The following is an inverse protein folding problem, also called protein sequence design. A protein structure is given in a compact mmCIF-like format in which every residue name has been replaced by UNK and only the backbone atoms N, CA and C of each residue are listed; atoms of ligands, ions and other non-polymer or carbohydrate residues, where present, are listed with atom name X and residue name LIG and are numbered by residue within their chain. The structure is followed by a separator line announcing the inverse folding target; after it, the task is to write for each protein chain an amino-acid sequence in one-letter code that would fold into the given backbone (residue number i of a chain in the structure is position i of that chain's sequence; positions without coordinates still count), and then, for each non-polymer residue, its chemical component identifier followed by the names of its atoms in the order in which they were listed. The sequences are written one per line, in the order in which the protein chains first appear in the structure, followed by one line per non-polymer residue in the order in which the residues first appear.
data_IF_787406697024
#
_entry.id   IF_787406697024
#
_cell.length_a   1.000
_cell.length_b   1.000
_cell.length_c   1.000
_cell.angle_alpha   90.00
_cell.angle_beta   90.00
_cell.angle_gamma   90.00
#
_symmetry.space_group_name_H-M   'P 1'
#
loop_
_entity.id
_entity.type
_entity.pdbx_description
1 polymer ?
#
# COMPACT_ATOMS: atom_id res chain seq x y z
N UNK A 1 12.66 14.33 -0.31
CA UNK A 1 12.63 12.65 -0.23
C UNK A 1 12.93 11.68 0.27
N UNK A 2 13.79 11.80 0.60
CA UNK A 2 14.73 10.94 1.29
C UNK A 2 14.29 10.72 2.75
N UNK A 3 13.94 11.61 3.11
CA UNK A 3 13.93 12.04 4.82
C UNK A 3 12.23 11.58 5.20
N UNK A 4 11.22 11.75 3.68
CA UNK A 4 10.41 11.36 4.00
C UNK A 4 9.74 9.58 3.87
N UNK A 5 10.53 8.90 3.19
CA UNK A 5 10.83 7.48 3.19
C UNK A 5 10.74 6.90 4.61
N UNK A 6 12.58 7.59 4.89
CA UNK A 6 12.82 7.47 6.34
C UNK A 6 11.48 7.55 7.67
N UNK A 7 10.73 8.74 7.52
CA UNK A 7 9.50 8.62 8.18
C UNK A 7 8.68 8.14 8.21
N UNK A 8 8.38 7.60 6.75
CA UNK A 8 7.61 6.63 6.35
C UNK A 8 7.50 5.22 7.32
N UNK A 9 9.05 4.83 6.81
CA UNK A 9 9.13 3.35 7.50
C UNK A 9 9.31 3.53 9.37
N UNK A 10 9.60 4.33 9.43
CA UNK A 10 9.95 4.35 10.87
C UNK A 10 8.18 4.61 11.39
N UNK A 11 7.42 5.33 10.82
CA UNK A 11 5.97 5.63 11.37
C UNK A 11 5.35 4.23 11.55
N UNK A 12 5.04 3.60 10.17
CA UNK A 12 4.76 2.09 9.74
C UNK A 12 5.24 1.81 10.93
N UNK A 13 6.57 0.72 10.72
CA UNK A 13 7.54 0.05 12.17
C UNK A 13 6.53 0.71 13.75
N UNK A 14 6.58 1.76 13.74
CA UNK A 14 6.85 2.04 15.19
C UNK A 14 5.07 2.22 15.75
N UNK A 15 4.21 2.27 14.68
CA UNK A 15 2.70 2.42 15.32
C UNK A 15 2.22 1.08 14.78
N UNK A 16 2.51 0.46 14.21
CA UNK A 16 2.61 -1.21 13.61
C UNK A 16 0.95 -0.90 12.59
N UNK A 17 0.93 0.47 11.54
CA UNK A 17 -0.03 0.43 10.78
C UNK A 17 -0.08 -0.47 9.74
N UNK A 18 -0.63 -1.12 9.29
CA UNK A 18 -1.04 -1.93 8.03
C UNK A 18 -2.10 -2.56 8.27
N UNK A 19 -2.42 -2.71 6.62
CA UNK A 19 -3.64 -2.95 5.81
C UNK A 19 -4.28 -4.20 6.29
N UNK A 20 -3.47 -5.45 6.51
CA UNK A 20 -3.31 -7.19 6.12
C UNK A 20 -3.82 -7.54 7.33
N UNK A 21 -3.41 -7.11 8.10
CA UNK A 21 -3.91 -7.43 9.36
C UNK A 21 -5.38 -6.92 9.70
N UNK A 22 -5.33 -5.58 9.43
CA UNK A 22 -6.50 -4.84 10.14
C UNK A 22 -7.70 -5.52 9.28
N UNK A 23 -7.64 -6.31 7.72
CA UNK A 23 -9.03 -6.41 7.38
C UNK A 23 -8.86 -8.29 7.14
N UNK A 24 -8.01 -8.97 8.34
CA UNK A 24 -8.25 -9.95 8.59
C UNK A 24 -8.87 -9.96 9.68
N UNK A 25 -8.48 -9.00 10.64
CA UNK A 25 -9.63 -8.95 11.91
C UNK A 25 -10.77 -8.65 11.67
N UNK A 26 -10.79 -7.84 10.97
CA UNK A 26 -12.38 -7.29 10.24
C UNK A 26 -13.05 -8.36 9.30
N UNK A 27 -12.90 -9.32 8.64
CA UNK A 27 -13.32 -10.69 8.30
C UNK A 27 -13.50 -11.66 9.04
N UNK A 28 -12.65 -12.59 9.58
CA UNK A 28 -12.10 -13.33 10.82
C UNK A 28 -13.36 -12.78 12.15
N UNK A 29 -12.93 -11.90 12.45
CA UNK A 29 -13.17 -11.77 13.84
C UNK A 29 -14.13 -10.39 14.30
N UNK A 30 -14.16 -10.33 13.02
CA UNK A 30 -15.67 -8.74 12.67
C UNK A 30 -15.32 -7.54 13.85
N UNK A 31 -13.66 -6.95 14.06
CA UNK A 31 -13.41 -6.02 14.15
C UNK A 31 -12.66 -5.31 13.14
N UNK A 32 -13.84 -3.97 12.94
CA UNK A 32 -13.52 -3.06 12.14
C UNK A 32 -12.36 -1.64 13.09
N UNK A 33 -11.37 -2.20 13.75
CA UNK A 33 -10.90 -1.00 14.67
C UNK A 33 -10.23 -0.46 13.09
N UNK A 34 -9.10 -1.32 13.20
CA UNK A 34 -8.39 -1.18 11.86
C UNK A 34 -8.86 -0.66 10.82
N UNK A 35 -9.80 -1.25 10.24
CA UNK A 35 -10.68 -0.17 8.64
C UNK A 35 -10.89 1.16 8.84
N UNK A 36 -11.70 1.36 9.90
CA UNK A 36 -12.03 2.47 10.62
C UNK A 36 -10.52 3.34 10.58
N UNK A 37 -9.36 2.98 11.08
CA UNK A 37 -8.60 4.13 10.90
C UNK A 37 -7.97 4.12 9.27
N UNK A 38 -8.17 3.23 8.55
CA UNK A 38 -7.38 3.44 7.88
C UNK A 38 -8.36 4.18 6.76
N UNK A 39 -9.92 4.14 6.60
CA UNK A 39 -10.48 5.54 6.40
C UNK A 39 -10.67 6.72 7.01
N UNK A 40 -10.27 6.88 7.95
CA UNK A 40 -9.82 8.35 8.37
C UNK A 40 -7.94 8.93 7.22
N UNK A 41 -7.37 7.88 7.57
CA UNK A 41 -6.12 8.33 7.10
C UNK A 41 -6.90 8.41 5.56
N UNK A 42 -7.35 7.70 5.08
CA UNK A 42 -7.68 7.98 3.37
C UNK A 42 -8.58 9.14 3.41
N UNK A 43 -9.46 9.68 4.31
CA UNK A 43 -10.33 10.91 4.65
C UNK A 43 -9.60 12.43 4.54
N UNK A 44 -8.07 12.40 5.18
CA UNK A 44 -7.10 12.92 5.05
C UNK A 44 -6.51 13.32 4.11
N UNK A 45 -5.95 12.18 3.68
CA UNK A 45 -5.02 12.13 1.95
C UNK A 45 -6.12 12.71 1.05
N UNK A 46 -7.38 12.66 1.49
CA UNK A 46 -8.70 13.15 0.04
C UNK A 46 -8.42 14.43 0.06
N UNK A 47 -8.43 15.36 1.59
CA UNK A 47 -8.46 16.57 1.84
C UNK A 47 -7.20 17.30 1.20
N UNK A 48 -6.02 16.54 1.52
CA UNK A 48 -4.98 17.05 1.50
C UNK A 48 -4.61 16.78 -0.22
N UNK A 49 -4.43 16.28 -0.73
CA UNK A 49 -4.28 15.82 -2.38
C UNK A 49 -5.02 16.39 -3.23
N UNK A 50 -6.51 16.87 -2.66
CA UNK A 50 -7.63 17.33 -3.32
C UNK A 50 -6.89 18.94 -3.68
N UNK A 51 -6.31 19.54 -2.19
CA UNK A 51 -5.81 20.92 -2.27
C UNK A 51 -4.71 20.89 -2.88
N UNK A 52 -3.70 20.35 -2.97
CA UNK A 52 -2.51 19.98 -3.48
C UNK A 52 -2.60 20.08 -5.40
N UNK A 53 -3.63 18.94 -5.74
CA UNK A 53 -4.13 18.73 -6.99
C UNK A 53 -4.86 19.72 -7.66
N UNK A 54 -5.24 20.88 -6.44
CA UNK A 54 -5.54 21.74 -7.47
C UNK A 54 -4.81 23.29 -8.42
N UNK A 55 -3.14 23.01 -7.57
CA UNK A 55 -2.18 23.70 -8.35
C UNK A 55 -2.01 22.71 -9.40
N UNK A 56 -1.10 23.52 -10.45
CA UNK A 56 -0.92 22.89 -11.93
C UNK A 56 0.37 22.55 -11.55
N UNK A 57 1.33 22.93 -10.53
CA UNK A 57 2.48 22.35 -10.30
C UNK A 57 2.95 22.21 -8.71
N UNK A 58 3.86 21.01 -8.56
CA UNK A 58 4.33 20.82 -7.81
C UNK A 58 5.30 21.85 -6.97
N UNK A 59 6.29 21.83 -5.88
CA UNK A 59 7.43 22.62 -5.80
C UNK A 59 8.73 22.24 -6.48
N UNK A 60 8.95 21.77 -6.78
CA UNK A 60 10.31 21.65 -7.57
C UNK A 60 9.38 21.35 -8.95
N UNK A 61 8.58 21.75 -9.74
CA UNK A 61 8.24 21.95 -10.81
C UNK A 61 7.25 21.15 -11.75
N UNK A 62 7.53 19.94 -11.29
CA UNK A 62 6.64 18.52 -11.59
C UNK A 62 5.14 19.02 -11.90
N UNK A 63 4.89 18.75 -12.87
CA UNK A 63 2.91 18.45 -13.05
C UNK A 63 2.53 17.71 -11.70
N UNK A 64 1.48 18.03 -11.52
CA UNK A 64 0.68 17.89 -10.59
C UNK A 64 -0.68 16.86 -11.40
N UNK A 65 0.29 14.96 -10.94
CA UNK A 65 -0.86 14.45 -11.43
C UNK A 65 -1.94 13.62 -10.13
N UNK A 66 -0.84 13.30 -9.57
CA UNK A 66 -1.29 12.27 -8.41
C UNK A 66 -1.29 10.49 -8.79
N UNK A 67 -2.38 9.64 -7.92
CA UNK A 67 -1.95 8.56 -9.00
C UNK A 67 -3.46 8.31 -9.48
N UNK A 68 -3.33 8.02 -10.92
CA UNK A 68 -4.59 7.66 -11.78
C UNK A 68 -3.86 6.75 -11.96
N UNK A 69 -4.97 5.42 -12.30
CA UNK A 69 -4.69 4.24 -12.92
C UNK A 69 -5.85 4.05 -14.18
N UNK A 70 -6.13 3.78 -15.49
CA UNK A 70 -7.04 3.08 -16.11
C UNK A 70 -7.43 1.49 -15.79
N UNK A 71 -8.74 1.45 -15.00
CA UNK A 71 -9.11 0.06 -15.38
C UNK A 71 -9.58 -0.75 -16.13
N UNK A 72 -9.35 -1.52 -16.56
CA UNK A 72 -9.57 -2.86 -17.13
C UNK A 72 -9.59 -4.08 -16.84
N UNK A 73 -9.92 -5.81 -17.44
CA UNK A 73 -9.55 -6.42 -16.90
C UNK A 73 -8.38 -6.88 -16.28
N UNK A 74 -6.72 -6.59 -16.98
CA UNK A 74 -5.29 -6.95 -15.82
C UNK A 74 -5.85 -5.79 -14.89
N UNK A 75 -6.42 -4.81 -14.49
CA UNK A 75 -6.48 -3.98 -13.18
C UNK A 75 -6.72 -4.70 -12.54
N UNK A 76 -8.18 -5.20 -12.47
CA UNK A 76 -9.32 -5.85 -11.72
C UNK A 76 -8.22 -7.50 -11.69
N UNK A 77 -7.85 -8.24 -12.21
CA UNK A 77 -7.38 -9.53 -11.80
C UNK A 77 -6.22 -9.00 -11.54
N UNK A 78 -4.94 -7.82 -11.21
CA UNK A 78 -4.23 -7.66 -10.51
C UNK A 78 -4.23 -7.39 -8.83
N UNK A 79 -5.57 -6.39 -9.02
CA UNK A 79 -5.91 -6.19 -7.52
C UNK A 79 -6.39 -7.16 -6.51
N UNK A 80 -7.02 -8.07 -7.17
CA UNK A 80 -7.40 -9.45 -7.03
C UNK A 80 -5.87 -10.15 -6.75
N UNK A 81 -5.57 -10.61 -7.41
CA UNK A 81 -4.30 -11.75 -6.96
C UNK A 81 -3.38 -10.89 -5.79
N UNK A 82 -3.26 -9.26 -5.76
CA UNK A 82 -2.49 -9.00 -5.00
C UNK A 82 -3.15 -8.84 -3.50
N UNK A 83 -4.49 -9.16 -3.40
CA UNK A 83 -5.51 -9.36 -1.97
C UNK A 83 -4.85 -10.77 -1.60
N UNK A 84 -4.58 -11.61 -2.45
CA UNK A 84 -4.69 -13.43 -2.49
C UNK A 84 -2.89 -13.08 -1.39
N UNK A 85 -1.64 -12.54 -2.62
CA UNK A 85 -0.87 -12.74 -2.11
C UNK A 85 -0.39 -11.80 -0.72
N UNK A 86 -0.78 -10.91 -0.08
CA UNK A 86 -0.94 -10.01 0.76
C UNK A 86 -1.59 -10.53 1.99
N UNK A 87 -2.48 -11.87 1.85
CA UNK A 87 -2.60 -12.62 2.92
C UNK A 87 -1.86 -13.39 3.05
N UNK A 88 -1.21 -14.08 2.12
CA UNK A 88 -0.22 -15.15 2.68
C UNK A 88 0.92 -15.21 2.54
N UNK A 89 1.51 -14.16 1.93
CA UNK A 89 2.65 -12.85 2.54
C UNK A 89 2.63 -12.66 4.24
N UNK A 90 1.28 -12.43 4.38
CA UNK A 90 0.74 -11.51 6.15
C UNK A 90 1.09 -10.68 5.86
N UNK A 91 2.01 -10.00 4.81
CA UNK A 91 2.54 -8.04 4.79
C UNK A 91 1.81 -7.71 3.37
N UNK A 92 1.54 -6.04 3.44
CA UNK A 92 1.47 -5.99 1.69
C UNK A 92 3.13 -5.18 1.32
N UNK A 93 2.97 -4.51 0.71
CA UNK A 93 4.30 -4.24 -0.18
C UNK A 93 4.97 -3.18 0.83
N UNK A 94 4.04 -1.92 1.61
CA UNK A 94 4.49 -1.24 2.84
C UNK A 94 5.20 -2.38 4.00
N UNK A 95 3.71 -3.54 4.12
CA UNK A 95 3.82 -3.96 5.42
C UNK A 95 6.00 -4.51 5.09
N UNK A 96 5.82 -4.89 3.84
CA UNK A 96 7.35 -5.83 3.22
C UNK A 96 8.46 -5.29 3.95
N UNK A 97 8.37 -3.38 3.31
CA UNK A 97 9.28 -2.52 3.60
C UNK A 97 9.73 -2.52 4.90
N UNK A 98 8.68 -2.22 5.75
CA UNK A 98 9.23 -2.52 7.16
C UNK A 98 9.42 -3.15 8.15
N UNK A 99 9.09 -4.47 7.85
CA UNK A 99 9.16 -5.72 8.23
C UNK A 99 10.90 -5.93 7.97
N UNK A 100 11.32 -5.91 6.84
CA UNK A 100 12.65 -6.05 6.30
C UNK A 100 13.47 -4.58 6.99
N UNK A 101 13.11 -3.98 7.39
CA UNK A 101 14.20 -3.32 7.80
C UNK A 101 14.37 -3.14 9.49
N UNK A 102 12.76 -4.23 10.24
CA UNK A 102 13.10 -4.64 11.47
C UNK A 102 14.01 -5.73 11.39
N UNK A 103 14.62 -6.32 10.52
CA UNK A 103 15.49 -7.74 10.17
C UNK A 103 14.83 -8.95 10.36
N UNK A 104 13.56 -8.95 9.79
CA UNK A 104 12.64 -10.19 9.53
C UNK A 104 13.44 -10.78 8.07
N UNK A 105 13.71 -12.24 8.38
CA UNK A 105 14.72 -12.80 7.03
C UNK A 105 13.18 -13.27 6.10
N UNK A 106 11.98 -13.59 6.99
CA UNK A 106 10.66 -14.20 5.83
C UNK A 106 10.72 -12.98 4.73
N UNK A 107 10.89 -11.64 5.12
CA UNK A 107 9.89 -10.34 4.13
C UNK A 107 11.18 -10.78 3.64
N UNK A 108 12.60 -10.29 3.64
CA UNK A 108 13.32 -10.07 2.47
C UNK A 108 13.15 -11.47 1.43
N UNK A 109 12.27 -12.43 1.26
CA UNK A 109 12.29 -13.45 0.96
C UNK A 109 11.16 -13.19 -0.13
N UNK A 110 9.70 -12.30 0.76
CA UNK A 110 8.73 -11.91 0.31
C UNK A 110 8.83 -11.08 -0.77
N UNK A 111 10.47 -9.72 -0.45
CA UNK A 111 10.48 -9.03 -0.97
C UNK A 111 11.36 -9.12 -2.54
N UNK A 112 12.02 -10.11 -2.15
CA UNK A 112 12.55 -11.04 -3.75
C UNK A 112 11.97 -11.41 -4.45
N UNK A 113 10.48 -12.36 -4.20
CA UNK A 113 9.44 -13.07 -4.90
C UNK A 113 8.64 -11.63 -5.47
N UNK A 114 8.34 -10.99 -4.33
CA UNK A 114 7.95 -9.62 -5.45
C UNK A 114 8.08 -8.56 -6.62
N UNK A 115 9.72 -8.77 -6.01
CA UNK A 115 10.95 -7.84 -7.39
C UNK A 115 10.15 -9.22 -8.58
N UNK A 116 10.44 -10.66 -8.47
CA UNK A 116 10.58 -11.40 -9.65
C UNK A 116 8.62 -11.31 -10.53
N UNK A 117 7.59 -11.27 -9.17
CA UNK A 117 6.70 -11.03 -9.58
C UNK A 117 6.28 -9.90 -10.69
N UNK A 118 7.21 -8.35 -10.15
CA UNK A 118 6.96 -7.52 -10.96
C UNK A 118 7.76 -7.35 -12.68
N UNK A 119 8.62 -8.34 -12.56
CA UNK A 119 9.62 -8.46 -13.96
C UNK A 119 8.71 -9.32 -14.87
N UNK A 120 7.85 -10.64 -14.15
CA UNK A 120 7.34 -11.52 -15.09
C UNK A 120 5.79 -10.91 -15.33
N UNK A 121 5.25 -9.85 -14.43
CA UNK A 121 3.73 -9.11 -15.26
C UNK A 121 4.29 -8.09 -15.55
N UNK A 122 5.78 -7.49 -16.10
CA UNK A 122 5.83 -6.45 -16.89
C UNK A 122 6.00 -6.92 -18.17
N UNK A 123 6.50 -8.77 -18.54
CA UNK A 123 6.74 -9.20 -19.92
C UNK A 123 5.30 -9.00 -20.75
N UNK A 124 4.33 -9.39 -19.85
CA UNK A 124 3.06 -9.50 -20.80
C UNK A 124 2.33 -7.94 -20.58
N UNK A 125 2.41 -7.51 -20.03
CA UNK A 125 1.67 -5.99 -20.00
C UNK A 125 1.37 -5.30 -21.32
N UNK A 126 2.50 -5.43 -22.15
CA UNK A 126 2.21 -4.67 -23.51
C UNK A 126 0.96 -5.07 -24.35
N UNK A 127 1.28 -6.77 -24.20
CA UNK A 127 0.18 -7.55 -25.11
C UNK A 127 -1.27 -7.32 -24.11
N UNK A 128 -1.14 -6.99 -22.93
CA UNK A 128 -2.45 -7.03 -22.27
C UNK A 128 -3.19 -5.89 -22.54
N UNK A 129 -2.27 -5.39 -22.43
CA UNK A 129 -2.78 -4.14 -22.52
C UNK A 129 -3.64 -3.24 -24.41
N UNK A 130 -3.24 -4.02 -25.33
CA UNK A 130 -3.13 -4.16 -26.11
C UNK A 130 -4.75 -4.95 -26.68
N UNK A 131 -4.96 -6.08 -25.63
CA UNK A 131 -5.68 -6.51 -25.73
C UNK A 131 -7.14 -6.60 -25.15
N UNK A 132 -7.02 -5.63 -23.98
CA UNK A 132 -8.16 -5.35 -23.07
C UNK A 132 -8.16 -3.71 -22.93
N UNK A 133 -9.13 -2.99 -22.94
CA UNK A 133 -9.60 -1.85 -23.44
C UNK A 133 -9.81 -1.15 -21.82
N UNK A 134 -8.98 -0.34 -21.43
CA UNK A 134 -9.09 0.50 -20.05
C UNK A 134 -9.37 2.01 -19.58
N UNK A 135 -10.08 2.02 -18.87
CA UNK A 135 -10.05 3.77 -18.88
C UNK A 135 -10.38 4.15 -17.84
N UNK A 136 -9.81 5.27 -17.63
CA UNK A 136 -9.17 6.57 -16.52
C UNK A 136 -10.95 6.96 -16.24
N UNK A 137 -11.08 7.19 -14.96
CA UNK A 137 -12.74 7.45 -14.13
C UNK A 137 -12.36 8.53 -13.34
N UNK A 138 -12.16 9.64 -12.86
CA UNK A 138 -12.19 10.41 -12.29
C UNK A 138 -13.51 10.87 -11.46
N UNK A 139 -13.56 11.29 -10.11
CA UNK A 139 -14.48 11.94 -9.78
C UNK A 139 -14.76 13.40 -9.92
N UNK A 140 -13.86 14.15 -10.15
CA UNK A 140 -14.26 15.15 -10.77
C UNK A 140 -14.92 15.16 -12.28
N UNK A 141 -14.57 14.07 -12.80
CA UNK A 141 -15.31 14.40 -14.43
C UNK A 141 -17.37 13.86 -13.90
N UNK A 142 -17.00 13.02 -12.96
CA UNK A 142 -18.66 12.46 -12.48
C UNK A 142 -19.04 13.67 -11.72
N UNK A 143 -18.64 14.57 -11.43
CA UNK A 143 -19.44 15.87 -10.65
C UNK A 143 -18.92 17.05 -10.77
N UNK A 144 -18.37 17.41 -12.10
CA UNK A 144 -18.42 18.68 -12.93
C UNK A 144 -16.93 19.26 -12.22
N UNK A 145 -16.29 19.36 -10.99
CA UNK A 145 -15.02 19.98 -10.34
C UNK A 145 -14.40 19.04 -9.70
N UNK A 146 -13.38 19.16 -9.42
CA UNK A 146 -12.33 18.70 -8.17
C UNK A 146 -12.75 18.67 -6.82
N UNK A 147 -13.45 19.77 -6.59
CA UNK A 147 -13.97 19.77 -4.69
C UNK A 147 -15.66 19.11 -4.77
N UNK A 148 -15.69 19.14 -5.83
CA UNK A 148 -17.49 17.89 -5.42
C UNK A 148 -17.04 16.74 -5.85
N UNK A 149 -15.87 16.11 -6.45
CA UNK A 149 -15.13 15.18 -6.28
C UNK A 149 -14.79 14.44 -5.38
N UNK A 150 -13.53 15.32 -4.50
CA UNK A 150 -13.68 15.46 -3.17
C UNK A 150 -14.56 15.19 -2.25
N UNK A 151 -16.17 16.01 -2.33
CA UNK A 151 -16.89 15.97 -1.38
C UNK A 151 -17.70 14.46 -1.65
N UNK A 152 -17.62 13.73 -2.70
CA UNK A 152 -18.16 12.13 -3.28
C UNK A 152 -17.58 11.65 -2.40
N UNK A 153 -16.28 11.59 -2.85
CA UNK A 153 -15.31 10.36 -1.79
C UNK A 153 -15.18 10.47 -0.89
N UNK A 154 -15.35 12.09 0.48
CA UNK A 154 -15.60 12.18 1.28
C UNK A 154 -16.84 11.43 1.98
N UNK A 155 -17.90 11.43 1.66
CA UNK A 155 -18.89 10.89 1.58
C UNK A 155 -18.98 9.79 1.43
N UNK A 156 -18.10 8.88 0.26
CA UNK A 156 -18.13 7.24 0.07
C UNK A 156 -17.35 7.15 1.42
N UNK A 157 -16.13 7.54 2.10
CA UNK A 157 -15.67 6.81 3.02
C UNK A 157 -16.69 6.95 4.37
N UNK A 158 -17.00 8.31 4.78
CA UNK A 158 -18.33 8.24 5.56
C UNK A 158 -18.70 7.20 5.70
N UNK A 159 -19.62 6.89 4.84
CA UNK A 159 -20.05 5.92 4.63
C UNK A 159 -19.69 4.56 5.03
N UNK A 160 -19.00 4.17 4.26
CA UNK A 160 -18.18 2.78 4.62
C UNK A 160 -17.71 3.03 6.40
N UNK A 161 -17.23 3.76 6.37
CA UNK A 161 -16.77 4.29 8.03
C UNK A 161 -17.92 3.89 8.57
N UNK A 162 -19.41 4.05 8.59
CA UNK A 162 -20.65 4.32 9.38
C UNK A 162 -21.19 2.80 8.96
N UNK A 163 -20.93 2.21 7.75
CA UNK A 163 -21.27 1.37 7.87
C UNK A 163 -20.51 -0.03 8.73
N UNK A 164 -19.26 -0.24 8.82
CA UNK A 164 -18.39 -0.44 9.25
C UNK A 164 -18.33 -0.99 10.68
N UNK A 165 -18.50 0.32 11.13
CA UNK A 165 -18.60 0.63 12.57
C UNK A 165 -20.39 0.05 13.50
N UNK A 166 -21.36 0.36 12.33
CA UNK A 166 -22.71 -0.60 12.47
C UNK A 166 -22.70 -1.57 12.93
N UNK A 167 -21.77 -2.29 12.26
CA UNK A 167 -21.96 -3.94 11.22
C UNK A 167 -21.55 -4.27 12.81
N UNK A 168 -19.92 -4.25 13.16
CA UNK A 168 -18.93 -4.26 14.52
C UNK A 168 -20.34 -4.23 15.03
N UNK A 169 -20.75 -3.12 15.55
CA UNK A 169 -21.90 -2.81 17.16
C UNK A 169 -22.56 -3.93 17.10
N UNK A 170 -23.60 -4.21 15.59
CA UNK A 170 -24.88 -5.01 15.61
C UNK A 170 -24.28 -6.43 15.90
N UNK A 171 -23.22 -6.73 15.37
CA UNK A 171 -22.81 -8.40 15.94
C UNK A 171 -21.79 -8.79 17.04
N UNK A 172 -21.22 -7.64 17.60
CA UNK A 172 -19.93 -7.95 18.49
C UNK A 172 -21.02 -7.33 19.98
N UNK A 173 -22.01 -6.55 19.67
CA UNK A 173 -22.26 -5.70 20.99
C UNK A 173 -21.66 -4.65 21.61
N UNK A 174 -19.83 -4.45 21.15
CA UNK A 174 -18.68 -3.55 21.65
C UNK A 174 -18.68 -2.84 20.25
N UNK A 175 -18.02 -1.27 20.70
CA UNK A 175 -17.17 -0.65 19.76
C UNK A 175 -15.70 -0.58 20.30
N UNK A 176 -14.88 -0.95 19.36
CA UNK A 176 -13.17 -0.61 20.18
C UNK A 176 -12.95 0.58 19.84
N UNK A 177 -13.25 1.67 20.64
CA UNK A 177 -13.01 3.30 20.45
C UNK A 177 -12.00 3.54 19.78
N UNK A 178 -12.15 4.25 18.71
CA UNK A 178 -10.51 4.81 18.19
C UNK A 178 -9.90 6.02 19.22
N UNK A 179 -10.64 6.32 20.09
CA UNK A 179 -9.50 7.10 21.24
C UNK A 179 -9.63 6.48 22.54
N UNK A 180 -8.88 5.13 23.10
CA UNK A 180 -8.59 4.67 24.39
C UNK A 180 -7.86 5.25 25.47
N UNK A 181 -8.68 6.29 26.14
CA UNK A 181 -8.16 6.38 27.52
C UNK A 181 -6.87 6.77 27.44
N UNK A 182 -6.53 7.98 28.03
CA UNK A 182 -5.22 8.90 28.69
C UNK A 182 -4.02 9.39 27.20
N UNK A 183 -3.61 8.88 26.57
CA UNK A 183 -2.87 9.60 25.41
C UNK A 183 -3.15 8.96 24.18
N UNK A 184 -3.44 10.45 22.91
CA UNK A 184 -4.15 9.83 21.79
C UNK A 184 -2.91 9.39 20.90
N UNK A 185 -1.62 9.71 21.13
CA UNK A 185 -0.20 9.75 20.46
C UNK A 185 0.33 8.57 20.88
N UNK A 186 0.36 8.29 22.00
CA UNK A 186 1.09 7.21 22.74
C UNK A 186 0.80 6.21 23.23
N UNK A 187 0.92 4.80 23.34
CA UNK A 187 0.53 3.87 23.81
C UNK A 187 1.72 2.77 24.02
N UNK A 188 1.87 2.36 25.52
CA UNK A 188 3.02 1.38 25.29
C UNK A 188 4.24 1.42 24.51
N UNK A 189 4.18 2.48 24.97
CA UNK A 189 5.95 3.56 24.07
C UNK A 189 5.86 2.97 22.63
N UNK A 190 4.47 3.49 22.16
CA UNK A 190 5.05 3.37 20.60
C UNK A 190 3.59 4.04 20.29
N UNK A 191 3.51 4.60 18.64
CA UNK A 191 2.35 5.51 18.40
C UNK A 191 1.15 4.73 18.46
N UNK A 192 0.10 4.86 18.34
CA UNK A 192 -0.92 4.70 18.17
C UNK A 192 -1.48 4.61 16.42
N UNK A 193 -2.13 3.20 16.06
CA UNK A 193 -2.33 2.87 14.95
C UNK A 193 -2.76 4.18 14.38
N UNK A 194 -3.83 5.35 15.03
CA UNK A 194 -4.52 6.05 14.46
C UNK A 194 -3.22 7.34 14.26
N UNK A 195 -2.55 7.72 15.23
CA UNK A 195 -1.93 8.50 15.31
C UNK A 195 -0.47 8.20 14.20
N UNK A 196 0.04 6.65 14.12
CA UNK A 196 0.52 6.34 12.33
C UNK A 196 -0.13 6.69 11.42
N UNK A 197 -1.87 6.35 11.23
CA UNK A 197 -2.43 6.84 10.16
C UNK A 197 -2.33 8.32 9.58
N UNK A 198 -2.53 9.13 10.82
CA UNK A 198 -2.52 10.49 10.17
C UNK A 198 -0.99 10.99 9.96
N UNK A 199 0.35 10.57 10.71
CA UNK A 199 1.64 10.78 10.08
C UNK A 199 1.88 10.59 8.81
N UNK A 200 1.31 9.22 8.16
CA UNK A 200 1.49 8.60 6.98
C UNK A 200 0.53 9.22 5.76
N UNK A 201 -0.73 10.03 6.42
CA UNK A 201 -1.35 10.54 5.63
C UNK A 201 -0.84 11.98 4.83
N UNK A 202 -0.26 12.71 5.97
CA UNK A 202 0.67 13.71 6.09
C UNK A 202 2.22 13.67 5.52
N UNK A 203 2.66 12.79 6.10
CA UNK A 203 3.59 12.29 4.75
C UNK A 203 3.29 12.22 3.31
N UNK A 204 2.57 10.97 2.58
CA UNK A 204 1.72 10.71 1.29
C UNK A 204 1.75 11.82 0.51
N UNK A 205 1.03 13.05 1.08
CA UNK A 205 0.40 14.08 0.61
C UNK A 205 1.74 14.82 0.14
N UNK A 206 2.80 14.93 1.65
CA UNK A 206 3.88 15.99 1.22
C UNK A 206 4.69 14.84 -0.03
N UNK A 207 4.61 14.04 0.01
CA UNK A 207 5.17 13.25 -1.62
C UNK A 207 4.94 14.06 -2.61
N UNK A 208 3.32 14.36 -2.75
CA UNK A 208 2.60 14.66 -4.08
C UNK A 208 2.74 16.38 -4.29
N UNK A 209 2.74 17.37 -2.86
CA UNK A 209 3.44 18.56 -2.53
C UNK A 209 4.94 18.89 -3.27
N UNK A 210 5.44 17.80 -3.14
CA UNK A 210 6.81 18.15 -3.56
C UNK A 210 7.44 17.80 -4.92
N UNK A 211 6.48 16.07 -5.04
CA UNK A 211 7.29 15.62 -6.11
C UNK A 211 6.04 15.51 -7.24
N UNK A 212 4.42 16.00 -7.64
CA UNK A 212 3.55 15.89 -8.13
C UNK A 212 2.81 15.05 -8.32
N UNK A 213 3.26 13.54 -7.70
CA UNK A 213 2.68 12.27 -8.18
C UNK A 213 3.15 11.31 -6.33
N UNK A 214 2.08 10.46 -6.57
CA UNK A 214 2.01 9.63 -5.05
C UNK A 214 3.55 8.82 -5.02
N UNK A 215 3.50 8.41 -3.98
CA UNK A 215 5.04 7.03 -3.58
C UNK A 215 4.78 6.27 -4.50
N UNK A 216 5.39 5.71 -5.29
CA UNK A 216 5.13 4.15 -6.29
C UNK A 216 6.43 3.34 -5.62
N UNK A 217 5.92 2.60 -4.74
CA UNK A 217 6.84 1.61 -3.80
C UNK A 217 6.84 0.43 -5.24
N UNK A 218 6.22 -0.30 -5.48
CA UNK A 218 5.86 -1.29 -6.77
C UNK A 218 7.30 -1.10 -7.57
N UNK A 219 6.91 0.38 -8.29
CA UNK A 219 8.46 0.66 -9.41
C UNK A 219 9.44 0.86 -8.85
N UNK A 220 9.55 1.39 -7.71
CA UNK A 220 10.94 1.41 -6.41
C UNK A 220 11.71 -0.06 -6.88
N UNK A 221 10.55 -1.34 -6.31
CA UNK A 221 11.10 -2.51 -6.57
C UNK A 221 11.32 -3.21 -7.72
N UNK A 222 10.68 -2.61 -8.46
CA UNK A 222 10.68 -3.31 -10.33
C UNK A 222 11.77 -2.89 -11.38
N UNK A 223 12.26 -1.55 -10.37
CA UNK A 223 13.90 -0.89 -10.81
C UNK A 223 14.95 -1.82 -10.30
N UNK A 224 15.04 -1.86 -9.16
CA UNK A 224 15.97 -2.38 -7.86
C UNK A 224 15.72 -4.06 -8.94
N UNK A 225 15.02 -5.14 -9.02
CA UNK A 225 14.79 -6.53 -9.54
C UNK A 225 15.23 -5.97 -11.09
N UNK A 226 14.92 -5.83 -11.73
CA UNK A 226 15.61 -5.51 -13.40
C UNK A 226 16.65 -5.12 -13.40
N UNK A 227 17.35 -4.55 -12.46
CA UNK A 227 19.03 -4.39 -12.30
C UNK A 227 19.27 -5.60 -11.83
N UNK A 228 18.82 -6.02 -10.66
CA UNK A 228 19.54 -7.58 -9.78
C UNK A 228 19.23 -8.68 -11.42
N UNK A 229 18.26 -8.35 -12.24
CA UNK A 229 17.75 -10.08 -12.94
C UNK A 229 19.31 -9.35 -13.89
N UNK A 230 19.40 -8.36 -14.45
CA UNK A 230 20.85 -7.69 -15.44
C UNK A 230 21.97 -8.15 -15.16
N UNK A 231 22.42 -8.28 -14.00
CA UNK A 231 23.58 -8.63 -13.28
C UNK A 231 23.81 -10.86 -13.65
N UNK A 232 22.56 -11.25 -14.36
CA UNK A 232 22.41 -12.62 -14.75
C UNK A 232 22.42 -12.90 -16.56
N UNK A 233 22.38 -11.33 -16.66
CA UNK A 233 22.21 -11.42 -18.26
C UNK A 233 21.01 -11.38 -18.94
N UNK A 234 19.91 -10.91 -17.66
CA UNK A 234 18.39 -11.38 -18.51
C UNK A 234 18.24 -9.57 -18.29
N UNK A 235 16.98 -9.35 -19.26
CA UNK A 235 16.46 -7.64 -19.65
C UNK A 235 17.55 -6.80 -20.23
N UNK A 236 19.46 -6.96 -20.72
CA UNK A 236 20.08 -6.68 -21.81
C UNK A 236 19.31 -5.62 -22.20
N UNK A 237 19.90 -4.20 -22.45
CA UNK A 237 19.02 -3.17 -22.93
C UNK A 237 17.76 -2.54 -22.74
N UNK A 238 17.49 -2.79 -21.57
CA UNK A 238 16.38 -2.30 -21.47
C UNK A 238 16.33 -0.99 -20.68
N UNK A 239 15.65 0.02 -21.53
CA UNK A 239 16.19 1.63 -21.00
C UNK A 239 16.21 2.09 -20.18
N UNK A 240 15.92 1.68 -18.90
CA UNK A 240 16.06 1.52 -17.74
C UNK A 240 17.21 1.19 -16.76
N UNK A 241 18.00 0.54 -17.81
CA UNK A 241 19.29 0.18 -17.13
C UNK A 241 20.14 1.21 -17.44
N UNK A 242 20.21 1.97 -18.45
CA UNK A 242 21.15 3.14 -18.70
C UNK A 242 20.93 4.43 -18.01
N UNK A 243 19.99 4.15 -17.40
CA UNK A 243 19.86 5.13 -15.94
C UNK A 243 20.82 4.97 -14.60
N UNK A 244 21.03 5.94 -13.72
CA UNK A 244 21.64 5.06 -12.35
C UNK A 244 20.24 4.59 -11.68
N UNK A 245 20.43 3.89 -11.01
CA UNK A 245 19.15 3.32 -9.76
C UNK A 245 18.25 4.48 -9.20
N UNK A 246 19.54 5.31 -8.68
CA UNK A 246 19.08 5.96 -7.57
C UNK A 246 18.48 7.19 -8.23
N UNK A 247 18.43 7.91 -9.52
CA UNK A 247 17.76 8.86 -10.27
C UNK A 247 16.35 9.10 -10.01
N UNK A 248 15.71 7.57 -9.30
CA UNK A 248 14.66 7.94 -9.25
C UNK A 248 14.39 7.44 -7.71
N UNK A 249 13.84 8.94 -7.01
CA UNK A 249 13.80 9.35 -5.99
C UNK A 249 12.92 7.85 -4.70
N UNK A 250 12.03 7.40 -5.96
CA UNK A 250 11.26 6.61 -4.61
C UNK A 250 12.12 5.20 -4.63
N UNK A 251 13.48 5.08 -4.84
CA UNK A 251 14.49 3.93 -4.59
C UNK A 251 14.67 4.71 -3.35
N UNK A 252 15.30 5.79 -3.22
CA UNK A 252 16.20 6.48 -2.42
C UNK A 252 14.96 6.35 -1.00
N UNK A 253 13.65 6.83 -0.97
CA UNK A 253 13.00 6.63 0.19
C UNK A 253 12.61 5.55 0.36
N UNK A 254 12.27 3.95 -0.36
CA UNK A 254 12.54 2.94 -0.16
C UNK A 254 13.30 2.55 0.87
N UNK A 255 14.75 2.65 0.77
CA UNK A 255 16.03 2.42 1.40
C UNK A 255 16.02 3.12 2.89
N UNK A 256 15.57 4.33 2.55
CA UNK A 256 15.52 5.34 3.58
C UNK A 256 14.50 5.02 4.50
N UNK A 257 13.23 4.01 4.10
CA UNK A 257 12.08 3.36 4.77
C UNK A 257 12.74 2.40 5.58
N UNK A 258 13.36 1.63 5.23
CA UNK A 258 13.97 0.75 5.72
C UNK A 258 15.30 0.90 7.19
N UNK A 259 15.98 2.10 6.39
CA UNK A 259 16.50 2.02 7.69
C UNK A 259 15.86 3.09 8.77
N UNK A 260 14.43 3.48 8.15
CA UNK A 260 13.41 4.24 9.51
C UNK A 260 12.85 3.39 10.28
N UNK A 261 12.45 2.16 9.59
CA UNK A 261 11.68 1.09 10.54
C UNK A 261 12.72 0.14 11.27
N UNK A 262 14.22 0.44 10.81
CA UNK A 262 15.01 -0.39 11.86
C UNK A 262 15.48 0.39 12.68
N UNK A 263 15.54 1.58 12.90
CA UNK A 263 15.35 2.78 14.32
C UNK A 263 14.14 2.51 14.83
N UNK A 264 12.70 2.55 14.49
CA UNK A 264 11.90 2.43 15.54
C UNK A 264 11.46 1.21 15.85
N UNK A 265 12.05 -0.17 15.38
CA UNK A 265 12.83 -1.37 15.96
C UNK A 265 13.40 -1.31 16.85
N UNK A 266 14.59 -0.63 17.19
CA UNK A 266 15.83 -0.21 17.98
C UNK A 266 15.01 0.63 18.98
N UNK A 267 14.46 1.35 18.58
CA UNK A 267 13.61 2.32 20.16
C UNK A 267 12.34 1.31 20.63
N UNK A 268 11.81 0.71 20.20
CA UNK A 268 10.62 0.12 20.48
C UNK A 268 11.41 -0.94 21.33
N UNK A 269 12.62 -1.61 21.53
CA UNK A 269 12.90 -3.00 22.41
C UNK A 269 12.11 -3.88 21.44
N UNK A 270 12.85 -4.53 20.44
CA UNK A 270 12.72 -5.39 19.51
C UNK A 270 11.88 -6.65 19.56
N UNK A 271 11.14 -7.72 19.63
CA UNK A 271 10.95 -8.59 20.22
C UNK A 271 11.81 -10.11 19.32
N UNK A 272 11.76 -10.87 19.57
CA UNK A 272 12.19 -11.98 18.93
C UNK A 272 11.88 -12.51 17.62
N UNK A 273 12.60 -12.71 16.52
CA UNK A 273 11.90 -13.43 15.19
C UNK A 273 10.78 -14.71 15.09
N UNK A 274 9.99 -14.66 14.42
CA UNK A 274 9.44 -15.97 14.13
C UNK A 274 10.37 -16.57 13.57
N UNK A 275 10.35 -18.19 14.02
CA UNK A 275 10.98 -19.20 13.21
C UNK A 275 10.76 -19.13 11.88
N UNK A 276 11.55 -18.86 10.72
CA UNK A 276 11.43 -19.82 9.42
C UNK A 276 11.05 -21.46 8.95
N UNK A 277 9.78 -21.25 8.89
CA UNK A 277 9.37 -22.79 9.02
C UNK A 277 8.75 -23.16 7.11
N UNK A 278 9.28 -24.12 6.62
CA UNK A 278 8.89 -24.36 5.17
C UNK A 278 7.70 -23.78 4.82
N UNK A 279 6.08 -24.17 5.53
CA UNK A 279 5.51 -23.34 4.97
C UNK A 279 4.78 -21.72 4.97
N UNK A 280 5.48 -21.25 6.38
CA UNK A 280 5.76 -19.86 6.28
C UNK A 280 6.73 -19.64 4.95
N UNK A 281 7.42 -20.13 4.77
CA UNK A 281 8.30 -19.86 3.73
C UNK A 281 7.55 -19.75 2.34
N UNK A 282 7.27 -21.08 1.75
CA UNK A 282 6.19 -21.26 0.72
C UNK A 282 4.95 -20.55 0.63
N UNK A 283 4.23 -19.93 1.83
CA UNK A 283 3.51 -19.05 1.58
C UNK A 283 3.87 -17.40 1.23
N UNK A 284 5.16 -17.14 1.68
CA UNK A 284 6.14 -16.02 1.32
C UNK A 284 6.39 -16.02 0.03
N UNK A 285 6.79 -17.11 -0.29
CA UNK A 285 7.28 -17.16 -2.17
C UNK A 285 5.90 -16.68 -2.75
N UNK A 286 5.19 -17.71 -2.32
CA UNK A 286 3.63 -17.45 -3.66
C UNK A 286 3.04 -16.30 -3.38
N UNK A 287 2.38 -15.46 -2.17
CA UNK A 287 2.46 -14.21 -1.66
C UNK A 287 3.14 -13.27 -2.41
N UNK A 288 4.89 -13.21 -2.03
CA UNK A 288 5.31 -12.14 -2.78
C UNK A 288 5.01 -12.38 -4.43
N UNK A 289 4.68 -13.09 -5.30
CA UNK A 289 5.08 -13.66 -6.60
C UNK A 289 3.72 -12.91 -6.97
N UNK A 290 2.57 -13.42 -6.11
CA UNK A 290 1.02 -12.85 -6.56
C UNK A 290 0.74 -11.44 -6.12
N UNK A 291 1.44 -10.97 -5.02
CA UNK A 291 1.79 -9.25 -4.37
C UNK A 291 2.23 -8.79 -6.01
N UNK A 292 3.62 -8.94 -6.58
CA UNK A 292 3.89 -8.28 -7.54
C UNK A 292 3.71 -8.78 -8.63
N UNK A 293 3.01 -9.90 -9.05
CA UNK A 293 2.10 -9.66 -10.30
C UNK A 293 1.68 -8.91 -10.49
N UNK A 294 0.31 -8.79 -9.40
CA UNK A 294 -1.02 -7.77 -9.19
C UNK A 294 -0.19 -6.56 -9.05
N UNK A 295 0.72 -6.25 -8.72
CA UNK A 295 0.77 -4.44 -8.82
C UNK A 295 1.10 -3.91 -9.70
N UNK A 296 1.62 -4.77 -10.67
CA UNK A 296 2.16 -4.30 -11.61
C UNK A 296 1.04 -4.07 -12.64
N UNK A 297 -0.15 -4.38 -12.76
CA UNK A 297 -1.56 -4.14 -12.88
C UNK A 297 -2.14 -2.97 -12.14
N UNK A 298 -2.41 -2.98 -11.26
CA UNK A 298 -3.14 -2.56 -10.00
C UNK A 298 -2.24 -1.67 -8.92
N UNK A 299 -1.23 -0.82 -9.50
CA UNK A 299 -0.31 -0.83 -7.71
C UNK A 299 -0.56 -2.10 -6.66
N UNK A 300 -0.05 -1.46 -5.82
CA UNK A 300 0.09 -1.93 -4.43
C UNK A 300 -1.00 -1.11 -3.71
N UNK A 301 -1.15 -1.73 -2.26
CA UNK A 301 -2.31 -0.92 -1.12
C UNK A 301 -2.37 0.26 -1.01
N UNK A 302 -0.68 1.17 -0.85
CA UNK A 302 -0.54 2.73 -1.20
C UNK A 302 -1.18 3.15 -2.26
N UNK A 303 -0.83 2.76 -3.17
CA UNK A 303 -1.02 3.85 -4.60
C UNK A 303 -2.25 3.25 -5.30
N UNK A 304 -2.77 1.99 -5.38
CA UNK A 304 -3.79 1.13 -5.61
C UNK A 304 -5.00 1.84 -4.78
N UNK A 305 -4.91 1.94 -3.66
CA UNK A 305 -5.92 1.77 -2.59
C UNK A 305 -6.11 3.23 -2.26
N UNK A 306 -5.22 3.85 -1.44
CA UNK A 306 -5.16 5.22 -0.52
C UNK A 306 -4.94 6.07 -1.57
N UNK A 307 -3.79 6.31 -2.30
CA UNK A 307 -3.45 7.33 -3.13
C UNK A 307 -4.60 7.68 -4.34
N UNK A 308 -4.72 6.45 -5.02
CA UNK A 308 -5.70 6.16 -5.92
C UNK A 308 -7.66 6.93 -5.45
N UNK A 309 -7.87 6.70 -3.94
CA UNK A 309 -9.13 7.20 -3.58
C UNK A 309 -8.78 8.63 -3.39
N UNK A 310 -7.47 9.27 -2.63
CA UNK A 310 -7.06 10.34 -2.65
C UNK A 310 -7.13 11.39 -3.89
N UNK A 311 -6.65 10.56 -4.57
CA UNK A 311 -6.69 11.49 -6.12
C UNK A 311 -7.71 11.53 -6.74
N UNK A 312 -8.64 11.27 -6.29
CA UNK A 312 -10.23 11.09 -6.94
C UNK A 312 -10.45 10.24 -7.84
N UNK A 313 -9.81 9.22 -8.22
CA UNK A 313 -9.81 8.09 -9.03
C UNK A 313 -10.71 6.87 -8.67
N UNK A 314 -11.65 6.69 -9.51
CA UNK A 314 -12.36 5.53 -9.29
C UNK A 314 -11.69 4.07 -8.72
N UNK A 315 -10.34 3.63 -9.91
CA UNK A 315 -9.51 2.90 -9.67
C UNK A 315 -9.11 2.26 -7.90
N UNK A 316 -9.14 3.43 -6.87
CA UNK A 316 -9.02 3.29 -5.28
C UNK A 316 -10.35 2.32 -4.67
N UNK A 317 -11.43 2.87 -5.25
CA UNK A 317 -12.35 1.84 -5.01
C UNK A 317 -12.33 0.48 -5.72
N UNK A 318 -12.29 0.33 -6.95
CA UNK A 318 -12.35 -0.85 -7.43
C UNK A 318 -11.04 -1.75 -7.12
N UNK A 319 -10.18 -1.21 -6.71
CA UNK A 319 -8.99 -1.52 -6.23
C UNK A 319 -9.59 -2.33 -4.46
N UNK A 320 -9.46 -1.94 -4.04
CA UNK A 320 -10.33 -1.91 -2.25
C UNK A 320 -11.27 -3.54 -2.49
N UNK A 321 -12.40 -3.35 -3.76
CA UNK A 321 -13.21 -4.11 -3.89
C UNK A 321 -12.43 -5.54 -4.36
N UNK A 322 -11.89 -5.38 -5.01
CA UNK A 322 -11.02 -6.76 -5.83
C UNK A 322 -10.09 -7.36 -4.40
N UNK A 323 -8.86 -6.32 -4.07
CA UNK A 323 -7.92 -7.01 -3.27
C UNK A 323 -9.46 -7.34 -1.83
N UNK A 324 -9.97 -6.79 -1.32
CA UNK A 324 -11.23 -7.60 -0.52
C UNK A 324 -11.34 -9.29 -0.64
N UNK A 325 -12.04 -8.94 -2.42
CA UNK A 325 -12.63 -10.58 -2.83
C UNK A 325 -10.76 -11.52 -2.53
N UNK A 326 -9.72 -11.17 -3.09
CA UNK A 326 -8.59 -11.81 -3.28
C UNK A 326 -8.44 -11.85 -1.66
N UNK A 327 -8.53 -11.20 -0.90
CA UNK A 327 -8.34 -11.22 0.40
C UNK A 327 -8.69 -12.18 1.37
N UNK A 328 -10.29 -12.70 1.16
CA UNK A 328 -11.09 -13.91 1.36
C UNK A 328 -10.72 -14.86 0.92
N UNK A 329 -9.88 -15.15 -0.03
CA UNK A 329 -9.16 -16.75 -0.42
C UNK A 329 -8.37 -16.79 -0.18
N UNK A 330 -7.31 -15.39 0.13
CA UNK A 330 -6.13 -15.66 0.50
C UNK A 330 -6.47 -16.01 2.12
N UNK A 331 -7.10 -15.99 2.99
CA UNK A 331 -7.08 -16.21 4.25
C UNK A 331 -7.90 -17.79 4.44
N UNK A 332 -8.24 -18.01 3.30
CA UNK A 332 -8.95 -18.93 3.57
C UNK A 332 -8.07 -20.61 3.20
N UNK A 333 -6.98 -19.84 2.14
CA UNK A 333 -5.77 -20.70 1.60
C UNK A 333 -4.76 -20.83 2.93
N UNK A 334 -4.80 -19.89 4.17
CA UNK A 334 -3.66 -19.43 5.00
C UNK A 334 -3.42 -20.78 5.97
N UNK A 335 -4.02 -21.80 6.10
CA UNK A 335 -4.32 -23.39 6.84
C UNK A 335 -3.21 -24.01 6.19
N UNK A 336 -3.15 -23.90 4.70
CA UNK A 336 -2.77 -25.11 4.04
C UNK A 336 -0.96 -24.68 4.56
N UNK A 337 -0.46 -23.33 4.60
CA UNK A 337 0.66 -23.24 4.59
C UNK A 337 0.90 -23.40 6.80
N UNK A 338 -0.18 -23.44 7.56
CA UNK A 338 -0.23 -23.52 9.34
C UNK A 338 0.39 -22.35 9.06
N UNK A 339 -0.42 -21.32 8.68
CA UNK A 339 -0.40 -19.67 9.34
C UNK A 339 -1.29 -19.69 10.32
#
# INVERSE_FOLDING_TARGET
MALIGFGFGFTLSFSRFGIVFGWREMLTKRNSYYVRVHLLTIAIEILLFTCFLSFSHALFGDAMVGNVMAIGIPFIVGAFLFGIGMQLAGVCATGTLYCCGEGQPRFWLVLLCYGIGTLISNQFRPELEATFSSHVVLAKDLTGNIWSGMLLNLVLVAALFLLFRKSELKRTGELKPLFSGGNLFWRDGRFTVLTGGIIIALLNSSVVALHGSAWTITGAVYDMALRGASLFGLFEGHPKLAQPLFINPMVGMFWLGILGAMLARCISGGGQFAPMRLGNSLASILGGLLMGMGAMYSACNLGGFFDGTASGSLHGWVWMLMALAGSLIGIRLRPLFRL
#
